data_IF_082126908138
#
_entry.id   IF_082126908138
#
_cell.length_a   1.000
_cell.length_b   1.000
_cell.length_c   1.000
_cell.angle_alpha   90.00
_cell.angle_beta   90.00
_cell.angle_gamma   90.00
#
_symmetry.space_group_name_H-M   'P 1'
#
loop_
_entity.id
_entity.type
_entity.pdbx_description
1 polymer ?
#
# COMPACT_ATOMS: atom_id res chain seq x y z
N UNK A 1 12.27 -17.98 -9.86
CA UNK A 1 13.48 -17.38 -9.19
C UNK A 1 13.88 -17.91 -7.31
N UNK A 2 14.89 -18.81 -6.64
CA UNK A 2 15.12 -19.97 -6.39
C UNK A 2 13.87 -18.75 -4.90
N UNK A 3 14.38 -17.75 -4.69
CA UNK A 3 14.06 -17.28 -2.72
C UNK A 3 12.78 -16.79 -3.39
N UNK A 4 11.96 -16.16 -4.44
CA UNK A 4 10.57 -16.19 -4.33
C UNK A 4 9.24 -17.35 -4.60
N UNK A 5 10.52 -18.08 -5.27
CA UNK A 5 9.11 -19.24 -5.29
C UNK A 5 9.21 -20.26 -3.80
N UNK A 6 10.23 -20.35 -3.15
CA UNK A 6 10.31 -20.49 -1.84
C UNK A 6 9.58 -19.73 -0.65
N UNK A 7 9.86 -18.53 -0.84
CA UNK A 7 8.70 -17.37 0.11
C UNK A 7 7.60 -17.32 -0.20
N UNK A 8 6.64 -17.34 -1.74
CA UNK A 8 5.40 -17.46 -2.13
C UNK A 8 4.72 -18.50 -1.74
N UNK A 9 5.28 -20.15 -2.11
CA UNK A 9 4.57 -21.07 -1.33
C UNK A 9 4.64 -22.01 -0.03
N UNK A 10 5.26 -21.26 0.89
CA UNK A 10 5.67 -21.10 2.05
C UNK A 10 5.29 -20.52 3.09
N UNK A 11 4.39 -19.23 2.26
CA UNK A 11 3.90 -18.02 3.06
C UNK A 11 3.34 -17.93 4.66
N UNK A 12 2.49 -18.86 4.61
CA UNK A 12 1.73 -19.04 5.83
C UNK A 12 3.17 -19.17 6.66
N UNK A 13 4.09 -19.83 6.71
CA UNK A 13 5.31 -19.83 7.80
C UNK A 13 5.89 -18.72 8.01
N UNK A 14 6.03 -17.75 6.96
CA UNK A 14 6.72 -16.33 6.73
C UNK A 14 5.77 -15.25 7.59
N UNK A 15 4.41 -15.36 7.50
CA UNK A 15 3.53 -14.62 7.90
C UNK A 15 3.97 -14.22 9.40
N UNK A 16 4.03 -13.08 10.09
CA UNK A 16 3.76 -12.96 11.20
C UNK A 16 2.53 -12.23 11.94
N UNK A 17 2.23 -13.20 13.01
CA UNK A 17 1.07 -13.25 13.56
C UNK A 17 0.68 -12.37 14.58
N UNK A 18 1.81 -11.69 15.00
CA UNK A 18 1.65 -10.26 15.85
C UNK A 18 1.21 -9.06 15.24
N UNK A 19 1.26 -9.31 13.48
CA UNK A 19 0.40 -8.03 12.98
C UNK A 19 -0.65 -8.56 12.01
N UNK A 20 -1.23 -8.08 12.39
CA UNK A 20 -2.71 -8.14 11.51
C UNK A 20 -3.95 -6.89 11.55
N UNK A 21 -4.84 -7.51 10.10
CA UNK A 21 -5.99 -6.33 10.03
C UNK A 21 -5.28 -5.04 9.35
N UNK A 22 -6.22 -4.14 9.73
CA UNK A 22 -5.72 -2.57 9.05
C UNK A 22 -4.57 -1.82 10.35
N UNK A 23 -5.11 -1.79 11.06
CA UNK A 23 -4.45 -0.75 12.58
C UNK A 23 -3.55 -1.41 12.80
N UNK A 24 -2.39 -1.20 12.61
CA UNK A 24 -1.06 -1.23 13.14
C UNK A 24 -0.65 0.18 13.35
N UNK A 25 0.21 0.04 14.84
CA UNK A 25 0.90 1.05 15.40
C UNK A 25 2.45 0.78 16.25
N UNK A 26 3.02 1.78 16.39
CA UNK A 26 4.26 1.90 17.19
C UNK A 26 4.21 0.57 17.96
N UNK A 27 3.16 0.31 19.16
CA UNK A 27 3.45 -0.37 19.92
C UNK A 27 3.07 -2.06 19.65
N UNK A 28 2.44 -1.89 18.42
CA UNK A 28 2.85 -3.71 18.17
C UNK A 28 3.51 -4.07 17.30
N UNK A 29 4.25 -3.36 16.79
CA UNK A 29 5.76 -3.21 15.82
C UNK A 29 6.74 -3.70 17.06
N UNK A 30 6.79 -2.37 18.11
CA UNK A 30 7.86 -2.62 19.32
C UNK A 30 8.18 -4.06 19.70
N UNK A 31 7.63 -5.15 19.81
CA UNK A 31 8.16 -6.34 20.40
C UNK A 31 8.55 -6.99 19.08
N UNK A 32 8.59 -6.82 17.96
CA UNK A 32 8.83 -6.93 16.65
C UNK A 32 10.26 -6.36 16.38
N UNK A 33 10.54 -4.75 16.76
CA UNK A 33 11.82 -4.95 16.68
C UNK A 33 12.84 -4.94 17.55
N UNK A 34 12.09 -5.19 19.03
CA UNK A 34 12.86 -6.11 20.25
C UNK A 34 13.38 -7.72 19.48
N UNK A 35 12.75 -8.06 19.22
CA UNK A 35 12.84 -9.45 18.49
C UNK A 35 14.09 -9.41 17.67
N UNK A 36 13.84 -8.86 16.58
CA UNK A 36 14.70 -8.68 15.47
C UNK A 36 16.53 -7.99 15.90
N UNK A 37 16.59 -7.23 17.22
CA UNK A 37 17.48 -6.98 17.37
C UNK A 37 18.67 -7.95 18.11
N UNK A 38 18.67 -9.10 17.79
CA UNK A 38 19.15 -10.30 17.84
C UNK A 38 19.72 -10.99 16.33
N UNK A 39 19.52 -10.34 15.20
CA UNK A 39 19.33 -10.66 13.85
C UNK A 39 20.29 -9.68 13.07
N UNK A 40 19.69 -8.09 13.45
CA UNK A 40 19.90 -7.07 12.61
C UNK A 40 20.31 -5.73 13.23
N UNK A 41 20.62 -5.02 12.52
CA UNK A 41 21.36 -3.39 13.48
C UNK A 41 20.07 -2.67 13.29
N UNK A 42 19.69 -2.23 14.35
CA UNK A 42 18.74 -1.43 14.49
C UNK A 42 18.97 -0.50 15.90
N UNK A 43 18.41 0.74 15.32
CA UNK A 43 18.63 2.18 15.53
C UNK A 43 17.56 3.01 15.93
N UNK A 44 17.45 3.96 16.91
CA UNK A 44 16.40 5.00 17.02
C UNK A 44 16.79 6.06 15.93
N UNK A 45 15.99 6.19 15.09
CA UNK A 45 17.09 7.55 14.29
C UNK A 45 16.77 9.17 14.95
N UNK A 46 15.83 9.04 15.50
CA UNK A 46 15.16 10.43 16.68
C UNK A 46 13.55 10.46 16.66
N UNK A 47 13.09 11.51 17.33
CA UNK A 47 11.55 10.91 17.25
C UNK A 47 10.71 11.86 16.66
N UNK A 48 9.53 11.60 16.48
CA UNK A 48 8.20 11.92 15.49
C UNK A 48 7.66 13.25 16.71
N UNK A 49 7.03 14.27 15.92
CA UNK A 49 6.37 15.44 16.74
C UNK A 49 5.49 15.59 18.48
N UNK A 50 5.11 14.29 18.42
CA UNK A 50 4.51 13.73 19.78
C UNK A 50 5.83 13.16 20.46
N UNK A 51 7.05 12.82 19.83
CA UNK A 51 8.26 11.83 21.16
C UNK A 51 8.48 11.03 20.83
N UNK A 52 7.76 10.27 19.72
CA UNK A 52 8.11 8.68 19.42
C UNK A 52 8.55 8.01 19.09
N UNK A 53 9.50 7.16 19.16
CA UNK A 53 10.58 7.19 18.31
C UNK A 53 10.50 6.51 16.72
N UNK A 54 11.41 7.19 15.97
CA UNK A 54 11.61 6.71 14.38
C UNK A 54 12.57 5.74 14.61
N UNK A 55 12.01 4.16 14.14
CA UNK A 55 13.39 3.37 14.01
C UNK A 55 13.99 2.87 12.48
N UNK A 56 15.44 2.62 12.16
CA UNK A 56 15.52 1.75 10.88
C UNK A 56 15.87 0.70 11.58
N UNK A 57 15.85 -0.56 10.16
CA UNK A 57 16.41 -1.90 10.61
C UNK A 57 17.26 -1.94 9.61
N UNK A 58 18.26 -2.49 9.70
CA UNK A 58 19.75 -2.51 8.60
C UNK A 58 19.57 -3.95 8.79
N UNK A 59 19.39 -4.33 7.56
CA UNK A 59 20.28 -6.28 7.06
C UNK A 59 21.60 -6.18 6.11
N UNK A 60 22.52 -7.15 6.18
CA UNK A 60 23.60 -7.63 5.24
C UNK A 60 24.33 -6.09 5.06
N UNK A 61 25.59 -6.68 4.80
CA UNK A 61 26.90 -5.85 4.50
C UNK A 61 27.26 -5.55 2.96
N UNK A 62 26.30 -6.44 2.11
CA UNK A 62 26.81 -6.07 0.93
C UNK A 62 26.65 -4.95 -0.25
N UNK A 63 27.21 -5.10 -1.21
CA UNK A 63 26.80 -3.39 -1.84
C UNK A 63 26.52 -2.94 -2.62
N UNK A 64 24.81 -3.84 -2.66
CA UNK A 64 24.26 -3.00 -2.93
C UNK A 64 23.24 -2.77 -2.37
N UNK A 65 22.86 -1.25 -2.39
CA UNK A 65 21.70 -0.36 -1.10
C UNK A 65 20.53 -0.34 -1.63
N UNK A 66 19.43 -0.86 -0.55
CA UNK A 66 18.28 -0.40 -0.63
C UNK A 66 17.34 0.44 0.40
N UNK A 67 16.87 1.67 -0.25
CA UNK A 67 16.53 2.31 1.02
C UNK A 67 15.00 1.71 0.98
N UNK A 68 13.92 1.54 2.40
CA UNK A 68 12.59 1.15 1.97
C UNK A 68 12.26 1.82 3.25
N UNK A 69 11.06 2.51 3.00
CA UNK A 69 9.90 3.03 3.97
C UNK A 69 8.50 2.87 3.68
N UNK A 70 8.27 2.91 5.03
CA UNK A 70 6.57 2.60 4.67
C UNK A 70 6.20 3.12 6.53
N UNK A 71 4.59 3.51 5.78
CA UNK A 71 3.62 3.85 6.56
C UNK A 71 3.73 5.63 7.01
N UNK A 72 4.32 6.57 6.10
CA UNK A 72 4.63 7.38 6.42
C UNK A 72 2.99 8.38 6.26
N UNK A 73 2.50 7.57 5.92
CA UNK A 73 0.33 7.87 6.18
C UNK A 73 0.69 6.94 7.03
N UNK A 74 0.03 7.70 8.19
CA UNK A 74 -0.45 6.43 9.56
C UNK A 74 -1.61 5.37 9.14
N UNK A 75 -2.41 5.44 8.41
CA UNK A 75 -3.41 4.60 7.80
C UNK A 75 -2.74 3.79 7.01
N UNK A 76 -1.99 3.48 6.53
CA UNK A 76 -1.31 2.97 5.22
C UNK A 76 -0.29 1.97 5.95
N UNK A 77 -0.95 0.62 6.64
CA UNK A 77 -0.57 -0.55 7.44
C UNK A 77 0.09 -1.69 6.71
N UNK A 78 -0.22 -1.68 5.59
CA UNK A 78 -0.45 -3.30 4.46
C UNK A 78 1.18 -3.73 4.20
N UNK A 79 1.49 -2.59 3.75
CA UNK A 79 3.38 -2.39 3.45
C UNK A 79 4.05 -3.05 4.93
N UNK A 80 4.12 -1.98 6.02
CA UNK A 80 4.65 -2.17 7.46
C UNK A 80 4.05 -3.69 7.64
N UNK A 81 3.25 -4.39 7.42
CA UNK A 81 2.77 -5.92 7.85
C UNK A 81 3.91 -6.71 6.46
N UNK A 82 3.70 -6.29 5.57
CA UNK A 82 4.88 -6.99 4.45
C UNK A 82 6.21 -6.74 4.66
N UNK A 83 6.64 -5.99 5.12
CA UNK A 83 8.24 -5.29 5.66
C UNK A 83 8.13 -6.72 6.72
N UNK A 84 7.54 -6.86 7.55
CA UNK A 84 8.01 -7.79 8.16
C UNK A 84 7.90 -9.25 8.31
N UNK A 85 6.87 -9.77 7.64
CA UNK A 85 6.94 -10.93 6.53
C UNK A 85 7.98 -11.06 5.88
N UNK A 86 8.81 -10.30 4.98
CA UNK A 86 10.06 -9.81 5.16
C UNK A 86 11.23 -10.58 6.01
N UNK A 87 11.22 -9.61 6.64
CA UNK A 87 11.86 -9.96 7.71
C UNK A 87 12.47 -11.34 7.93
N UNK A 88 11.14 -11.64 8.29
CA UNK A 88 11.10 -13.30 8.74
C UNK A 88 11.21 -13.73 8.04
N UNK A 89 11.18 -14.02 6.93
CA UNK A 89 11.89 -15.20 6.00
C UNK A 89 13.47 -14.54 5.39
N UNK A 90 13.67 -13.77 5.86
CA UNK A 90 15.55 -13.56 5.56
C UNK A 90 15.84 -14.11 7.29
N UNK A 91 15.12 -14.16 8.38
CA UNK A 91 15.58 -14.95 9.58
C UNK A 91 15.36 -16.78 9.61
N UNK A 92 14.61 -16.72 9.13
CA UNK A 92 13.94 -18.15 9.41
C UNK A 92 14.75 -18.76 7.93
N UNK A 93 14.76 -18.49 7.00
CA UNK A 93 15.69 -18.84 5.73
C UNK A 93 16.82 -18.75 5.41
N UNK A 94 17.59 -19.71 5.67
CA UNK A 94 19.28 -19.48 5.98
C UNK A 94 19.91 -18.87 4.20
N UNK A 95 19.42 -19.94 3.23
CA UNK A 95 20.04 -19.44 2.11
C UNK A 95 19.71 -18.13 1.75
N UNK A 96 18.53 -17.45 1.76
CA UNK A 96 17.65 -16.18 1.38
C UNK A 96 18.85 -14.90 2.71
N UNK A 97 18.89 -15.61 4.14
CA UNK A 97 20.08 -14.65 4.72
C UNK A 97 21.26 -14.53 4.13
N UNK A 98 21.96 -15.89 4.36
CA UNK A 98 23.26 -15.43 3.23
C UNK A 98 23.38 -14.71 2.39
N UNK A 99 22.19 -14.84 1.17
CA UNK A 99 22.32 -14.52 0.24
C UNK A 99 21.56 -12.64 0.15
N UNK A 100 21.11 -12.43 1.17
CA UNK A 100 20.94 -10.59 1.51
C UNK A 100 22.26 -10.51 2.10
N UNK A 101 23.15 -10.83 3.29
CA UNK A 101 24.04 -10.64 3.69
C UNK A 101 25.60 -10.13 2.77
N UNK A 102 25.38 -11.21 1.39
CA UNK A 102 26.63 -11.19 1.02
C UNK A 102 26.21 -10.20 -0.32
N UNK A 103 25.20 -10.02 -0.78
CA UNK A 103 24.69 -8.69 -1.94
C UNK A 103 24.05 -7.30 -1.74
N UNK A 104 23.35 -7.31 -0.19
CA UNK A 104 22.85 -6.06 0.40
C UNK A 104 23.39 -5.73 1.30
N UNK A 105 22.79 -4.20 1.77
CA UNK A 105 22.86 -3.39 2.65
C UNK A 105 21.31 -2.88 2.33
N UNK A 106 20.89 -3.09 3.06
CA UNK A 106 19.13 -3.15 3.23
C UNK A 106 18.91 -1.89 4.33
N UNK A 107 18.31 -0.99 4.10
CA UNK A 107 17.97 0.28 5.52
C UNK A 107 16.12 0.53 5.44
N UNK A 108 15.44 0.01 6.54
CA UNK A 108 13.86 -0.14 6.21
C UNK A 108 14.00 0.94 7.22
N UNK A 109 13.28 1.85 7.25
CA UNK A 109 12.26 2.63 8.02
C UNK A 109 10.75 1.79 8.14
N UNK A 110 10.66 0.89 9.10
CA UNK A 110 8.87 -0.02 9.02
C UNK A 110 7.93 1.31 9.69
N UNK A 111 7.87 2.02 9.78
CA UNK A 111 7.35 3.47 10.09
C UNK A 111 7.45 4.87 10.41
N UNK A 112 7.68 5.61 9.39
CA UNK A 112 7.90 7.05 9.25
C UNK A 112 6.95 7.57 10.18
N UNK A 113 5.71 7.74 9.98
CA UNK A 113 4.45 8.40 10.98
C UNK A 113 4.30 7.89 12.02
N UNK A 114 4.86 7.67 13.27
CA UNK A 114 4.45 7.04 14.49
C UNK A 114 2.79 7.55 14.88
N UNK A 115 3.14 8.86 14.69
CA UNK A 115 1.85 9.99 15.31
C UNK A 115 0.73 9.41 14.54
N UNK A 116 0.77 9.73 13.15
CA UNK A 116 -0.61 9.52 12.45
C UNK A 116 -0.92 7.90 12.34
N UNK A 117 0.29 6.79 12.99
CA UNK A 117 -0.24 5.46 13.25
C UNK A 117 -0.37 5.28 14.08
N UNK A 118 -0.52 6.12 15.26
CA UNK A 118 -1.74 5.66 16.54
C UNK A 118 -2.80 6.38 16.32
N UNK A 119 -3.01 7.41 15.62
CA UNK A 119 -4.12 8.46 15.26
C UNK A 119 -5.07 7.57 14.14
N UNK A 120 -4.40 7.05 13.38
CA UNK A 120 -4.95 6.54 12.52
C UNK A 120 -5.49 7.40 11.31
N UNK A 121 -4.36 8.53 10.92
CA UNK A 121 -4.34 9.37 10.11
C UNK A 121 -3.53 9.16 8.93
N UNK A 122 -3.87 10.02 7.84
CA UNK A 122 -2.90 10.06 6.45
C UNK A 122 -1.49 11.19 7.00
N UNK A 123 -2.18 12.52 7.46
CA UNK A 123 -0.87 13.44 8.51
C UNK A 123 -0.38 13.13 9.55
N UNK A 124 0.53 13.53 9.56
CA UNK A 124 1.21 13.54 11.34
C UNK A 124 0.46 14.39 12.67
N UNK A 125 0.76 14.43 14.37
CA UNK A 125 -0.04 15.42 14.72
C UNK A 125 -0.42 16.59 14.32
N UNK A 126 0.75 17.25 13.27
CA UNK A 126 0.86 18.56 13.57
C UNK A 126 -0.12 18.61 11.84
N UNK A 127 -0.73 18.00 11.48
CA UNK A 127 -1.76 17.56 10.39
C UNK A 127 -0.57 18.13 9.13
N UNK A 128 0.05 17.56 8.71
CA UNK A 128 1.20 17.71 7.74
C UNK A 128 1.10 16.72 7.39
N UNK A 129 0.99 16.80 5.85
CA UNK A 129 1.30 15.38 4.31
C UNK A 129 2.47 15.16 4.66
N UNK A 130 3.45 14.15 5.17
CA UNK A 130 4.70 14.06 4.92
C UNK A 130 5.53 13.63 3.60
N UNK A 131 4.08 12.96 2.73
CA UNK A 131 4.70 13.59 1.47
C UNK A 131 3.99 14.53 0.28
N UNK A 132 4.06 15.46 1.19
CA UNK A 132 4.09 16.98 0.79
C UNK A 132 4.93 18.08 1.08
N UNK A 133 6.14 17.65 1.70
CA UNK A 133 6.77 17.70 2.98
C UNK A 133 8.45 17.91 2.89
N UNK A 134 8.96 16.89 1.41
CA UNK A 134 9.98 16.78 1.04
C UNK A 134 10.96 17.67 0.50
N UNK A 135 10.81 18.74 0.59
CA UNK A 135 11.37 19.88 0.27
C UNK A 135 11.40 20.78 1.37
N UNK A 136 10.32 21.78 2.03
CA UNK A 136 10.47 22.13 2.38
C UNK A 136 11.12 21.50 4.41
N UNK A 137 10.58 20.15 4.50
CA UNK A 137 10.90 19.61 5.51
C UNK A 137 10.41 20.34 6.69
N UNK A 138 9.85 20.52 7.03
CA UNK A 138 9.27 21.51 7.88
C UNK A 138 9.13 20.39 9.56
N UNK A 139 8.97 19.07 9.18
CA UNK A 139 8.66 18.02 10.30
C UNK A 139 9.80 17.09 10.56
N UNK A 140 9.75 16.88 11.75
CA UNK A 140 10.93 15.58 12.12
C UNK A 140 11.38 14.60 11.42
N UNK A 141 9.81 13.80 10.93
CA UNK A 141 9.96 12.38 10.52
C UNK A 141 10.55 13.00 8.97
N UNK A 142 10.14 13.75 8.09
CA UNK A 142 10.77 14.15 7.20
C UNK A 142 12.34 14.66 6.84
N UNK A 143 12.35 15.10 8.14
CA UNK A 143 14.02 15.49 8.36
C UNK A 143 14.90 14.45 8.57
N UNK A 144 13.93 13.48 9.19
CA UNK A 144 14.97 11.81 9.59
C UNK A 144 15.03 11.38 8.46
N UNK A 145 13.90 11.20 7.91
CA UNK A 145 13.73 10.32 6.20
C UNK A 145 14.79 10.75 5.53
N UNK A 146 14.93 12.15 4.85
CA UNK A 146 15.99 13.36 4.20
C UNK A 146 17.38 12.80 4.60
N UNK A 147 17.31 12.71 6.00
CA UNK A 147 18.84 12.34 6.57
C UNK A 147 19.23 11.16 6.37
N UNK A 148 18.54 10.24 6.18
CA UNK A 148 19.00 8.99 5.93
C UNK A 148 18.84 8.51 4.71
N UNK A 149 18.15 9.34 3.99
CA UNK A 149 18.56 8.94 2.22
C UNK A 149 20.05 9.59 2.18
N UNK A 150 20.48 10.85 2.64
CA UNK A 150 21.65 11.45 2.12
C UNK A 150 22.92 10.52 2.89
N UNK A 151 22.53 10.25 4.18
CA UNK A 151 23.57 9.47 4.52
C UNK A 151 24.34 7.82 4.40
N UNK A 152 22.72 7.32 3.24
CA UNK A 152 22.68 5.85 3.28
C UNK A 152 23.35 5.57 1.81
N UNK A 153 23.03 6.75 1.49
CA UNK A 153 23.29 6.68 -0.68
C UNK A 153 22.70 5.63 -0.91
N UNK A 154 21.11 5.25 -0.98
CA UNK A 154 21.17 3.81 -1.37
C UNK A 154 21.04 3.74 -3.34
N UNK A 155 21.01 3.25 -3.76
CA UNK A 155 20.94 2.62 -5.48
C UNK A 155 19.34 2.22 -5.53
N UNK A 156 19.01 2.24 -4.82
CA UNK A 156 17.42 1.73 -5.02
C UNK A 156 16.28 2.15 -4.15
N UNK A 157 15.43 2.70 -3.79
CA UNK A 157 14.26 2.98 -3.32
C UNK A 157 13.23 2.40 -2.90
N UNK A 158 12.34 1.92 -2.39
CA UNK A 158 10.95 1.29 -2.16
C UNK A 158 10.31 2.29 -1.49
N UNK A 159 9.19 2.75 -2.21
CA UNK A 159 8.50 3.76 -1.09
C UNK A 159 7.01 2.92 -1.11
N UNK A 160 6.31 2.42 0.07
CA UNK A 160 5.88 1.27 0.47
C UNK A 160 4.09 2.34 1.08
N UNK A 161 3.48 2.50 0.53
CA UNK A 161 1.89 3.11 0.13
C UNK A 161 0.83 2.26 0.55
N UNK A 162 -0.35 2.30 0.94
CA UNK A 162 -1.35 1.55 0.33
C UNK A 162 -2.59 2.44 -0.18
N UNK A 163 -2.93 1.77 -1.12
CA UNK A 163 -4.40 3.02 -1.77
C UNK A 163 -5.40 2.46 -1.85
N UNK A 164 -6.60 3.14 -2.33
CA UNK A 164 -8.27 2.95 -1.39
C UNK A 164 -8.87 1.94 -2.12
N UNK A 165 -9.51 1.63 -1.87
CA UNK A 165 -11.00 0.40 -2.33
C UNK A 165 -11.50 0.91 -3.87
N UNK A 166 -11.55 2.13 -4.06
CA UNK A 166 -11.64 2.12 -5.24
C UNK A 166 -11.29 2.01 -6.63
N UNK A 167 -10.26 1.48 -6.89
CA UNK A 167 -9.02 1.29 -7.50
C UNK A 167 -9.42 0.32 -8.38
N UNK A 168 -9.45 0.39 -9.75
CA UNK A 168 -9.85 -0.86 -11.05
C UNK A 168 -8.16 -0.83 -11.68
N UNK A 169 -7.85 -2.44 -11.91
CA UNK A 169 -6.81 -2.39 -13.10
C UNK A 169 -7.10 -2.15 -14.26
N UNK A 170 -7.24 -0.97 -15.01
CA UNK A 170 -7.55 -0.51 -15.97
C UNK A 170 -9.30 -0.35 -15.74
N UNK A 171 -10.09 -0.49 -17.05
CA UNK A 171 -11.15 -0.52 -17.29
C UNK A 171 -12.41 -1.69 -17.07
N UNK A 172 -11.69 -2.52 -16.04
CA UNK A 172 -12.17 -3.78 -15.82
C UNK A 172 -12.70 -4.14 -14.88
N UNK A 173 -13.81 -4.78 -14.35
CA UNK A 173 -14.13 -5.65 -13.30
C UNK A 173 -13.12 -6.05 -11.96
N UNK A 174 -12.06 -5.80 -12.47
CA UNK A 174 -10.96 -6.52 -11.12
C UNK A 174 -10.43 -5.02 -10.41
N UNK A 175 -10.25 -5.20 -9.10
CA UNK A 175 -9.26 -4.08 -8.48
C UNK A 175 -7.92 -4.69 -8.22
N UNK A 176 -7.98 -3.03 -8.53
CA UNK A 176 -5.90 -3.31 -8.54
C UNK A 176 -5.67 -2.94 -6.66
N UNK A 177 -4.83 -4.64 -6.84
CA UNK A 177 -4.94 -5.51 -5.67
C UNK A 177 -3.43 -5.01 -5.37
N UNK A 178 -2.76 -4.88 -6.28
CA UNK A 178 -1.72 -4.21 -6.44
C UNK A 178 -1.55 -3.28 -7.27
N UNK A 179 -0.69 -1.90 -6.65
CA UNK A 179 -0.26 -0.89 -8.09
C UNK A 179 1.58 -0.68 -8.14
N UNK A 180 2.06 0.32 -9.05
CA UNK A 180 3.11 0.17 -8.86
C UNK A 180 3.11 1.34 -10.09
N UNK A 181 4.56 2.35 -9.38
CA UNK A 181 4.54 3.85 -9.69
C UNK A 181 6.25 3.47 -10.03
N UNK A 182 6.95 4.25 -11.13
CA UNK A 182 8.46 5.12 -11.07
C UNK A 182 7.50 6.49 -11.10
N UNK A 183 7.95 7.01 -10.17
CA UNK A 183 7.57 8.44 -9.95
C UNK A 183 8.34 9.09 -10.93
N UNK A 184 8.21 10.14 -10.93
CA UNK A 184 8.43 11.30 -12.00
C UNK A 184 9.78 12.19 -11.95
N UNK A 185 10.51 12.69 -12.78
CA UNK A 185 11.83 13.12 -12.31
C UNK A 185 11.52 14.62 -12.29
N UNK A 186 10.49 15.15 -13.40
CA UNK A 186 10.31 16.47 -13.84
C UNK A 186 8.65 16.50 -14.41
N UNK A 187 8.51 17.56 -14.78
CA UNK A 187 7.21 18.02 -15.21
C UNK A 187 6.61 17.08 -16.04
N UNK A 188 7.70 17.23 -17.56
CA UNK A 188 7.56 16.19 -18.30
C UNK A 188 6.97 15.17 -18.04
N UNK A 189 7.56 14.14 -17.37
CA UNK A 189 7.56 13.00 -16.79
C UNK A 189 8.67 12.19 -18.10
N UNK A 190 9.74 12.80 -18.09
CA UNK A 190 10.93 12.06 -19.04
C UNK A 190 11.32 10.57 -18.57
N UNK A 191 11.07 9.97 -19.53
CA UNK A 191 11.92 8.34 -19.58
C UNK A 191 13.24 8.25 -19.14
N UNK A 192 13.89 8.64 -18.37
CA UNK A 192 15.47 8.62 -17.75
C UNK A 192 15.70 7.66 -17.35
N UNK A 193 17.22 7.45 -17.64
CA UNK A 193 17.87 5.83 -17.31
C UNK A 193 17.41 5.59 -16.03
N UNK A 194 16.99 6.65 -15.12
CA UNK A 194 17.33 5.87 -14.02
C UNK A 194 15.48 5.69 -13.41
N UNK A 195 14.49 6.29 -14.15
CA UNK A 195 13.29 5.72 -14.11
C UNK A 195 13.20 4.20 -15.24
N UNK A 196 14.04 4.04 -16.44
CA UNK A 196 14.03 2.72 -16.77
C UNK A 196 14.53 1.78 -16.20
N UNK A 197 15.47 2.12 -15.04
CA UNK A 197 15.40 0.88 -13.97
C UNK A 197 14.54 0.44 -12.63
N UNK A 198 14.10 1.11 -12.88
CA UNK A 198 12.38 1.17 -11.74
C UNK A 198 11.57 0.36 -12.19
N UNK A 199 11.11 1.13 -13.85
CA UNK A 199 10.74 0.55 -14.85
C UNK A 199 10.81 -1.40 -15.07
N UNK A 200 12.22 -1.37 -16.02
CA UNK A 200 12.34 -2.63 -15.45
C UNK A 200 12.28 -3.98 -14.21
N UNK A 201 12.02 -3.58 -13.58
CA UNK A 201 12.43 -3.95 -11.57
C UNK A 201 10.66 -4.75 -11.46
N UNK A 202 9.62 -3.32 -12.20
CA UNK A 202 8.02 -3.20 -11.95
C UNK A 202 7.94 -4.06 -12.47
N UNK A 203 8.50 -4.02 -13.97
CA UNK A 203 7.98 -4.89 -15.39
C UNK A 203 8.18 -6.72 -15.10
N UNK A 204 9.39 -7.09 -13.86
CA UNK A 204 9.89 -8.17 -13.42
C UNK A 204 8.60 -8.66 -12.36
N UNK A 205 8.22 -7.49 -11.39
CA UNK A 205 7.34 -7.83 -10.36
C UNK A 205 5.91 -8.41 -11.01
N UNK A 206 5.16 -7.45 -11.89
CA UNK A 206 4.32 -7.61 -12.67
C UNK A 206 4.52 -9.03 -13.56
N UNK A 207 4.91 -9.62 -14.20
CA UNK A 207 5.16 -11.07 -14.75
C UNK A 207 4.65 -12.40 -13.34
N UNK A 208 5.63 -11.94 -12.33
CA UNK A 208 5.34 -12.42 -11.12
C UNK A 208 3.81 -12.34 -11.14
N UNK A 209 3.16 -11.36 -10.48
CA UNK A 209 1.93 -11.30 -10.12
C UNK A 209 0.71 -11.54 -11.14
N UNK A 210 1.25 -11.08 -12.16
CA UNK A 210 -0.12 -11.70 -13.23
C UNK A 210 0.01 -13.15 -12.65
N UNK A 211 0.91 -14.19 -12.96
CA UNK A 211 0.20 -15.68 -12.89
C UNK A 211 -0.63 -15.81 -11.71
N UNK A 212 -0.77 -15.41 -10.25
CA UNK A 212 -1.20 -15.05 -9.38
C UNK A 212 -2.65 -14.19 -9.31
N UNK A 213 -2.35 -13.31 -9.61
CA UNK A 213 -3.31 -12.34 -9.33
C UNK A 213 -3.38 -11.44 -10.91
N UNK A 214 -4.23 -12.49 -12.31
CA UNK A 214 -4.12 -11.73 -13.34
C UNK A 214 -5.27 -10.27 -13.70
N UNK A 215 -4.58 -9.60 -14.22
CA UNK A 215 -5.47 -8.50 -14.40
C UNK A 215 -5.39 -7.78 -12.84
N UNK A 216 -4.90 -7.86 -12.08
CA UNK A 216 -5.42 -7.04 -11.00
C UNK A 216 -3.68 -6.34 -10.32
N UNK A 217 -3.30 -6.10 -11.23
CA UNK A 217 -1.66 -4.89 -11.08
C UNK A 217 -2.05 -3.89 -11.85
N UNK A 218 -1.82 -2.85 -11.02
CA UNK A 218 -1.89 -1.53 -12.25
C UNK A 218 -0.94 -0.38 -11.65
N UNK A 219 -1.12 0.85 -12.97
CA UNK A 219 -0.08 1.51 -12.20
C UNK A 219 -0.73 2.43 -12.06
N UNK A 220 -0.20 3.60 -10.67
CA UNK A 220 -0.41 4.88 -10.22
C UNK A 220 -0.52 6.36 -11.52
N UNK A 221 -1.11 7.00 -11.20
CA UNK A 221 -0.70 8.24 -12.14
C UNK A 221 0.63 8.97 -11.53
N UNK A 222 1.61 9.24 -12.52
CA UNK A 222 2.81 9.49 -12.54
C UNK A 222 3.18 11.61 -12.52
N UNK A 223 2.15 11.69 -12.12
CA UNK A 223 1.95 13.25 -12.01
C UNK A 223 2.80 13.95 -10.97
N UNK A 224 3.69 14.94 -11.90
CA UNK A 224 5.33 15.09 -11.05
C UNK A 224 4.77 16.60 -9.71
N UNK A 225 5.08 15.87 -9.42
CA UNK A 225 5.17 16.88 -7.34
C UNK A 225 6.37 16.69 -6.95
N UNK A 226 7.28 17.70 -6.68
CA UNK A 226 8.74 17.75 -6.22
C UNK A 226 8.74 17.69 -5.05
N UNK A 227 7.29 17.81 -4.33
CA UNK A 227 7.07 18.17 -2.43
C UNK A 227 6.69 16.60 -1.94
N UNK A 228 6.73 15.70 -2.95
CA UNK A 228 6.55 14.15 -2.66
C UNK A 228 8.13 13.24 -2.25
N UNK A 229 7.63 12.58 -1.59
CA UNK A 229 9.10 12.26 -1.55
C UNK A 229 9.66 11.29 -2.45
N UNK A 230 8.96 10.06 -2.95
CA UNK A 230 8.81 10.05 -4.53
C UNK A 230 9.51 10.27 -5.61
N UNK A 231 9.10 11.24 -5.85
CA UNK A 231 9.76 12.63 -6.92
C UNK A 231 10.53 12.86 -6.36
N UNK A 232 11.18 13.39 -5.41
CA UNK A 232 12.03 13.93 -4.61
C UNK A 232 12.93 12.62 -4.84
N UNK A 233 13.54 11.57 -4.32
CA UNK A 233 14.54 10.83 -4.50
C UNK A 233 14.49 10.39 -6.03
N UNK A 234 13.67 10.07 -6.93
CA UNK A 234 13.64 9.98 -8.11
C UNK A 234 14.31 11.08 -9.01
N UNK A 235 13.98 12.51 -8.44
CA UNK A 235 14.84 13.49 -9.08
C UNK A 235 16.30 13.64 -9.08
N UNK A 236 16.81 12.93 -7.76
CA UNK A 236 17.78 12.99 -7.14
C UNK A 236 18.39 11.88 -7.89
N UNK A 237 18.68 11.08 -8.87
CA UNK A 237 18.72 10.00 -9.72
C UNK A 237 18.69 9.24 -8.95
N UNK A 238 17.87 8.40 -8.00
CA UNK A 238 18.34 7.41 -7.51
C UNK A 238 16.86 6.63 -7.89
N UNK A 239 16.83 5.48 -8.37
CA UNK A 239 15.39 4.75 -8.79
C UNK A 239 14.67 4.38 -7.88
N UNK A 240 13.45 5.06 -7.69
CA UNK A 240 12.26 4.78 -7.01
C UNK A 240 11.41 3.57 -7.39
N UNK A 241 11.15 3.03 -6.48
CA UNK A 241 9.63 2.18 -7.00
C UNK A 241 8.53 2.44 -6.08
N UNK A 242 7.50 2.46 -6.04
CA UNK A 242 6.51 2.88 -5.50
C UNK A 242 5.54 1.78 -5.41
N UNK A 243 4.97 0.90 -4.29
CA UNK A 243 4.15 0.11 -4.35
C UNK A 243 2.88 0.94 -3.55
N UNK A 244 2.10 0.41 -4.26
CA UNK A 244 0.40 0.62 -3.77
C UNK A 244 -0.50 -0.62 -3.33
N UNK A 245 -0.79 -0.90 -2.52
CA UNK A 245 -0.99 -2.04 -1.42
C UNK A 245 -2.86 -1.71 -1.35
N UNK A 246 -3.60 -2.15 -2.52
CA UNK A 246 -5.13 -2.38 -2.54
C UNK A 246 -5.69 -2.70 -1.93
N UNK A 247 -6.62 -3.33 -2.83
CA UNK A 247 -7.88 -3.78 -1.90
C UNK A 247 -7.69 -5.63 -2.93
N UNK A 248 -7.80 -6.63 -2.27
CA UNK A 248 -8.16 -8.10 -3.48
C UNK A 248 -9.71 -8.52 -2.74
N UNK A 249 -10.39 -9.00 -3.52
CA UNK A 249 -11.86 -9.19 -3.90
C UNK A 249 -12.17 -9.76 -2.25
N UNK A 250 -13.21 -8.82 -0.88
CA UNK A 250 -13.55 -9.30 0.10
C UNK A 250 -12.66 -9.10 1.11
N UNK A 251 -10.65 -8.49 0.81
CA UNK A 251 -10.43 -8.88 1.90
C UNK A 251 -10.06 -7.28 2.06
N UNK A 252 -10.90 -6.46 3.17
CA UNK A 252 -10.84 -5.89 3.76
C UNK A 252 -9.72 -5.48 4.82
N UNK A 253 -9.22 -6.43 5.57
CA UNK A 253 -8.36 -6.79 6.45
C UNK A 253 -6.97 -6.08 5.97
N UNK A 254 -6.67 -6.49 4.27
CA UNK A 254 -5.57 -6.59 3.34
C UNK A 254 -4.54 -7.60 3.95
N UNK A 255 -5.41 -9.39 4.03
CA UNK A 255 -4.46 -9.93 4.77
C UNK A 255 -3.47 -10.91 3.10
N UNK A 256 -4.53 -10.85 2.21
CA UNK A 256 -4.00 -11.09 1.07
C UNK A 256 -3.43 -10.12 0.01
N UNK A 257 -3.91 -8.77 0.08
CA UNK A 257 -2.97 -7.73 -0.50
C UNK A 257 -1.35 -8.28 0.27
N UNK A 258 -1.10 -8.01 1.49
CA UNK A 258 -0.19 -7.70 1.86
C UNK A 258 0.95 -9.29 1.30
N UNK A 259 0.64 -10.94 1.07
CA UNK A 259 0.79 -11.50 0.82
C UNK A 259 1.49 -10.98 -0.28
N UNK A 260 1.09 -10.56 -1.64
CA UNK A 260 1.35 -9.75 -2.57
C UNK A 260 2.30 -9.04 -2.38
N UNK A 261 2.66 -8.05 -2.21
CA UNK A 261 3.31 -6.83 -1.29
C UNK A 261 4.68 -7.44 -1.06
N UNK A 262 4.65 -8.75 -0.07
CA UNK A 262 5.73 -9.03 0.38
C UNK A 262 6.21 -10.07 -0.72
N UNK A 263 5.62 -10.93 -1.18
CA UNK A 263 6.28 -11.06 -2.55
C UNK A 263 6.67 -10.76 -3.57
N UNK A 264 6.09 -9.27 -3.41
CA UNK A 264 7.00 -8.25 -4.79
C UNK A 264 8.13 -8.12 -4.15
N UNK A 265 7.93 -7.42 -3.14
CA UNK A 265 9.16 -7.05 -2.48
C UNK A 265 10.83 -8.33 -2.60
N UNK A 266 10.28 -9.65 -1.94
CA UNK A 266 11.39 -10.68 -2.21
C UNK A 266 11.32 -10.89 -3.69
N UNK A 267 10.57 -10.44 -4.73
CA UNK A 267 10.89 -10.75 -6.38
C UNK A 267 11.72 -9.84 -6.74
N UNK A 268 11.72 -8.02 -5.92
CA UNK A 268 12.68 -7.06 -6.49
C UNK A 268 13.79 -7.17 -6.02
N UNK A 269 13.88 -7.76 -4.91
CA UNK A 269 15.59 -8.00 -4.14
C UNK A 269 16.04 -9.36 -4.55
N UNK A 270 15.41 -10.39 -5.41
CA UNK A 270 15.66 -11.48 -6.03
C UNK A 270 15.94 -11.13 -7.03
N UNK A 271 15.02 -10.03 -8.00
CA UNK A 271 16.34 -9.96 -9.12
C UNK A 271 17.11 -8.88 -9.38
N UNK A 272 17.28 -7.70 -8.41
CA UNK A 272 18.46 -6.96 -8.27
C UNK A 272 19.40 -7.51 -7.95
N UNK A 273 19.35 -8.62 -6.84
CA UNK A 273 20.76 -9.10 -6.89
C UNK A 273 21.42 -9.79 -7.43
N UNK A 274 20.76 -10.50 -8.42
CA UNK A 274 20.90 -11.97 -9.31
C UNK A 274 21.31 -10.88 -10.74
N UNK A 275 21.32 -9.59 -11.00
CA UNK A 275 21.01 -8.93 -12.38
C UNK A 275 22.07 -7.05 -12.29
N UNK A 276 22.24 -7.05 -13.23
CA UNK A 276 22.40 -5.02 -13.08
C UNK A 276 21.34 -4.58 -13.88
N UNK A 277 20.72 -4.13 -13.14
CA UNK A 277 19.46 -2.86 -13.69
C UNK A 277 19.77 -1.98 -14.43
N UNK A 278 19.50 -1.95 -15.87
CA UNK A 278 20.30 -1.66 -16.61
C UNK A 278 19.15 -0.28 -17.52
N UNK A 279 18.08 -0.91 -16.79
CA UNK A 279 16.67 -0.76 -17.27
C UNK A 279 16.72 -0.52 -18.95
N UNK A 280 17.17 -1.74 -19.79
CA UNK A 280 16.76 -2.50 -20.98
C UNK A 280 15.60 -3.05 -21.23
N UNK A 281 14.59 -3.60 -20.00
CA UNK A 281 13.02 -4.38 -19.80
C UNK A 281 12.30 -3.36 -19.60
N UNK A 282 12.74 -1.81 -19.57
CA UNK A 282 11.64 -0.78 -19.27
C UNK A 282 10.04 -0.77 -19.90
N UNK A 283 10.11 -1.23 -21.37
CA UNK A 283 8.75 -1.58 -21.81
C UNK A 283 7.57 -1.97 -21.09
N UNK A 284 7.80 -3.38 -20.61
CA UNK A 284 7.76 -4.08 -19.77
C UNK A 284 6.23 -3.62 -18.82
N UNK A 285 7.04 -2.12 -18.28
CA UNK A 285 5.84 -1.64 -17.72
C UNK A 285 4.49 -1.18 -17.99
N UNK A 286 4.63 -0.52 -19.21
CA UNK A 286 3.34 0.01 -19.91
C UNK A 286 2.70 -1.50 -20.26
N UNK A 287 2.99 -2.59 -20.18
CA UNK A 287 2.19 -3.63 -20.17
C UNK A 287 0.98 -3.61 -19.05
N UNK A 288 1.44 -2.39 -17.56
CA UNK A 288 0.51 -2.89 -17.04
C UNK A 288 -0.52 -1.32 -16.91
N UNK A 289 -1.70 -2.03 -16.74
CA UNK A 289 -2.86 -0.77 -17.38
C UNK A 289 -2.90 -0.04 -15.73
N UNK A 290 -3.14 1.56 -16.54
CA UNK A 290 -3.43 2.37 -15.77
C UNK A 290 -4.47 2.25 -14.64
N UNK A 291 -4.37 3.04 -13.37
CA UNK A 291 -5.44 2.67 -12.62
C UNK A 291 -6.99 4.02 -12.95
N UNK A 292 -7.67 2.68 -12.93
CA UNK A 292 -8.82 4.19 -12.97
C UNK A 292 -9.97 3.75 -11.66
N UNK A 293 -11.21 4.44 -11.32
CA UNK A 293 -11.32 4.93 -10.35
C UNK A 293 -13.37 4.50 -10.21
N UNK A 294 -13.16 3.22 -10.83
CA UNK A 294 -14.37 3.21 -11.05
C UNK A 294 -15.24 1.30 -10.00
N UNK A 295 -14.32 2.05 -8.91
CA UNK A 295 -14.86 0.66 -8.07
C UNK A 295 -16.27 1.32 -6.61
N UNK A 296 -16.99 0.91 -5.78
CA UNK A 296 -17.80 0.90 -4.80
C UNK A 296 -17.30 -0.07 -4.03
N UNK A 297 -17.30 0.24 -2.45
CA UNK A 297 -17.85 -0.94 -1.29
C UNK A 297 -18.78 -2.19 -1.82
N UNK A 298 -19.87 -1.02 -1.83
CA UNK A 298 -20.69 -2.15 -1.91
C UNK A 298 -21.98 -1.31 -2.93
N UNK A 299 -22.31 -2.12 -4.08
CA UNK A 299 -23.55 -1.76 -4.46
C UNK A 299 -25.15 -2.23 -4.11
N UNK A 300 -25.65 -1.85 -3.63
CA UNK A 300 -27.49 -2.15 -3.39
C UNK A 300 -27.75 -1.63 -4.91
N UNK A 301 -28.33 -3.18 -5.76
CA UNK A 301 -29.18 -2.29 -7.04
C UNK A 301 -30.51 -2.52 -6.92
N UNK A 302 -31.30 -1.92 -7.56
CA UNK A 302 -32.92 -1.67 -7.42
C UNK A 302 -33.41 -1.65 -6.29
N UNK A 303 -32.73 -0.87 -5.12
CA UNK A 303 -32.97 0.15 -4.36
C UNK A 303 -34.86 0.57 -4.00
N UNK A 304 -35.84 0.20 -3.61
CA UNK A 304 -37.04 0.90 -3.73
C UNK A 304 -36.72 2.40 -2.45
N UNK A 305 -36.79 3.25 -3.37
CA UNK A 305 -36.49 4.28 -2.54
C UNK A 305 -37.87 5.46 -2.58
N UNK A 306 -38.92 6.12 -1.64
CA UNK A 306 -40.14 6.89 -1.64
C UNK A 306 -39.31 7.89 -1.69
N UNK A 307 -39.81 8.68 -2.64
CA UNK A 307 -39.95 10.53 -2.63
C UNK A 307 -40.87 11.15 -3.00
N UNK A 308 -41.70 11.83 -2.50
CA UNK A 308 -43.08 12.90 -3.39
C UNK A 308 -43.80 11.36 -3.11
N UNK A 309 -44.14 10.15 -2.41
CA UNK A 309 -45.28 9.86 -1.88
C UNK A 309 -44.87 8.84 -3.56
N UNK A 310 -43.90 8.68 -4.18
CA UNK A 310 -43.59 7.74 -5.03
C UNK A 310 -42.73 6.85 -4.91
N UNK A 311 -42.18 5.51 -5.62
CA UNK A 311 -41.37 4.51 -5.46
C UNK A 311 -40.84 4.27 -6.52
N UNK A 312 -39.40 4.71 -6.47
CA UNK A 312 -38.39 4.69 -7.46
C UNK A 312 -37.77 3.32 -7.18
N UNK A 313 -37.02 2.68 -7.75
CA UNK A 313 -35.66 1.54 -7.84
C UNK A 313 -34.68 1.95 -8.40
N UNK A 314 -34.11 2.44 -7.57
CA UNK A 314 -32.77 3.45 -7.67
C UNK A 314 -31.17 2.29 -7.39
N UNK A 315 -30.19 2.71 -7.76
CA UNK A 315 -28.98 1.77 -7.10
C UNK A 315 -28.60 2.59 -6.38
N UNK A 316 -27.99 2.68 -5.15
CA UNK A 316 -27.44 2.99 -4.21
C UNK A 316 -25.70 2.00 -3.96
N UNK A 317 -24.83 3.30 -4.13
CA UNK A 317 -23.07 3.25 -4.17
C UNK A 317 -22.64 3.88 -2.88
N UNK A 318 -21.88 3.12 -2.39
CA UNK A 318 -21.53 3.14 -0.59
C UNK A 318 -20.08 2.52 -1.14
N UNK A 319 -19.27 4.20 -0.14
CA UNK A 319 -17.69 3.51 0.17
C UNK A 319 -17.99 3.50 1.78
N UNK A 320 -16.71 2.52 2.32
CA UNK A 320 -17.01 2.96 4.13
C UNK A 320 -15.91 4.13 4.35
N UNK A 321 -16.46 4.80 4.95
CA UNK A 321 -15.52 5.72 5.50
C UNK A 321 -14.83 4.82 6.86
N UNK A 322 -13.47 4.84 6.92
CA UNK A 322 -12.74 3.96 7.85
C UNK A 322 -12.83 5.20 9.46
N UNK A 323 -12.80 4.58 10.20
CA UNK A 323 -12.70 5.35 11.57
C UNK A 323 -12.51 4.30 12.41
N UNK A 324 -11.27 5.18 13.45
CA UNK A 324 -10.97 4.29 14.94
C UNK A 324 -11.79 4.80 15.70
N UNK A 325 -12.22 3.65 16.78
CA UNK A 325 -12.71 4.18 17.65
C UNK A 325 -12.67 2.70 18.97
N UNK A 326 -12.17 3.17 19.61
CA UNK A 326 -11.98 2.33 21.10
C UNK A 326 -10.56 1.33 20.63
N UNK A 327 -9.64 1.78 20.05
CA UNK A 327 -8.70 0.89 19.19
C UNK A 327 -9.09 0.15 18.31
N UNK A 328 -10.39 -0.01 17.68
CA UNK A 328 -10.42 -0.85 17.36
C UNK A 328 -11.10 0.23 15.20
N UNK A 329 -10.52 -0.59 14.64
CA UNK A 329 -11.15 0.31 13.35
C UNK A 329 -12.54 -0.14 12.75
N UNK A 330 -13.55 0.85 12.26
CA UNK A 330 -14.79 0.77 11.69
C UNK A 330 -14.85 1.01 10.86
N UNK A 331 -15.78 0.49 9.72
CA UNK A 331 -16.15 0.74 8.16
C UNK A 331 -17.05 1.18 8.45
N UNK A 332 -17.97 2.78 8.45
CA UNK A 332 -18.99 3.03 8.16
C UNK A 332 -19.26 3.17 6.96
N UNK A 333 -20.55 2.87 6.19
CA UNK A 333 -21.07 3.29 5.07
C UNK A 333 -21.32 4.79 5.05
N UNK A 334 -21.02 4.89 3.51
CA UNK A 334 -21.41 6.39 3.21
C UNK A 334 -22.07 6.14 1.74
N UNK A 335 -23.06 6.82 1.74
CA UNK A 335 -23.69 6.63 0.18
C UNK A 335 -22.46 8.23 -0.88
N UNK A 336 -22.33 7.49 -1.82
CA UNK A 336 -21.64 8.67 -2.54
C UNK A 336 -22.49 8.88 -4.11
N UNK A 337 -22.99 7.99 -4.38
CA UNK A 337 -24.15 7.96 -5.47
C UNK A 337 -25.78 7.18 -4.94
N UNK A 338 -26.62 7.98 -5.60
CA UNK A 338 -28.35 7.34 -5.61
C UNK A 338 -28.53 7.16 -7.54
N UNK A 339 -28.56 6.72 -7.94
CA UNK A 339 -28.60 7.02 -9.40
C UNK A 339 -29.27 5.67 -10.54
N UNK A 340 -30.24 5.51 -11.34
CA UNK A 340 -30.49 4.26 -12.55
C UNK A 340 -29.34 3.97 -12.74
N UNK A 341 -29.24 2.29 -13.03
CA UNK A 341 -28.63 1.89 -13.67
C UNK A 341 -27.02 2.64 -13.64
N UNK A 342 -26.15 2.18 -12.39
CA UNK A 342 -24.57 2.68 -11.96
C UNK A 342 -23.92 1.81 -13.13
N UNK A 343 -23.44 2.39 -13.88
CA UNK A 343 -22.14 1.64 -14.35
C UNK A 343 -20.82 1.40 -13.94
N UNK A 344 -20.62 1.26 -12.62
CA UNK A 344 -19.23 0.70 -11.56
C UNK A 344 -19.88 -0.36 -11.02
N UNK A 345 -18.64 -0.85 -11.01
CA UNK A 345 -18.26 -2.32 -10.22
C UNK A 345 -18.36 -1.78 -8.54
N UNK A 346 -18.16 -3.28 -8.02
CA UNK A 346 -18.24 -3.19 -6.58
C UNK A 346 -17.85 -4.31 -6.02
N UNK A 347 -16.84 -4.67 -5.06
CA UNK A 347 -16.69 -5.28 -3.81
C UNK A 347 -18.01 -6.54 -3.66
N UNK A 348 -18.83 -5.75 -3.03
CA UNK A 348 -19.93 -6.15 -2.71
C UNK A 348 -21.43 -5.80 -3.59
N UNK A 349 -22.04 -7.01 -3.81
CA UNK A 349 -23.45 -6.38 -4.75
C UNK A 349 -24.87 -6.82 -3.88
N UNK A 350 -25.43 -6.52 -3.83
CA UNK A 350 -27.10 -7.18 -3.40
C UNK A 350 -28.20 -6.45 -4.46
N UNK A 351 -28.75 -7.15 -4.93
CA UNK A 351 -30.18 -6.97 -5.23
C UNK A 351 -31.30 -6.89 -4.51
N UNK A 352 -32.08 -5.47 -4.68
CA UNK A 352 -32.65 -5.66 -3.08
C UNK A 352 -34.08 -6.03 -4.13
N UNK A 353 -34.07 -6.28 -4.99
CA UNK A 353 -35.46 -6.69 -5.25
C UNK A 353 -35.74 -8.53 -5.32
N UNK A 354 -34.93 -9.23 -5.23
CA UNK A 354 -34.52 -10.67 -4.45
C UNK A 354 -34.16 -10.86 -3.48
N UNK A 355 -33.91 -9.38 -2.57
CA UNK A 355 -33.93 -9.32 -0.81
C UNK A 355 -35.54 -9.26 -0.48
N UNK A 356 -35.88 -8.94 -1.10
CA UNK A 356 -37.79 -8.70 -0.70
C UNK A 356 -37.75 -6.75 0.08
N UNK A 357 -36.96 -6.04 -0.08
CA UNK A 357 -36.79 -5.21 0.69
C UNK A 357 -37.92 -3.95 0.46
N UNK A 358 -38.19 -3.40 1.81
CA UNK A 358 -39.13 -2.24 1.59
C UNK A 358 -39.24 -1.07 1.48
N UNK A 359 -39.85 -0.16 0.51
CA UNK A 359 -39.49 1.13 0.60
C UNK A 359 -39.02 1.70 1.38
N UNK A 360 -37.88 2.68 1.39
CA UNK A 360 -37.57 3.63 2.54
C UNK A 360 -37.52 5.10 2.23
N UNK A 361 -38.18 5.96 3.04
CA UNK A 361 -37.99 7.68 2.70
C UNK A 361 -36.63 7.44 2.17
N UNK A 362 -36.41 8.59 1.57
CA UNK A 362 -34.67 9.18 0.98
C UNK A 362 -33.65 9.35 2.22
N UNK A 363 -34.50 10.17 2.79
CA UNK A 363 -33.85 10.98 3.88
C UNK A 363 -33.29 10.06 4.84
N UNK A 364 -33.75 8.78 5.11
CA UNK A 364 -33.91 7.74 6.18
C UNK A 364 -32.58 7.29 5.84
N UNK A 365 -32.37 7.36 4.87
CA UNK A 365 -30.79 6.43 3.63
C UNK A 365 -29.47 7.32 4.28
N UNK A 366 -29.17 6.90 5.60
CA UNK A 366 -28.32 7.45 5.57
C UNK A 366 -27.12 6.16 6.16
N UNK A 367 -26.07 6.57 7.48
CA UNK A 367 -25.12 5.68 8.15
C UNK A 367 -26.21 4.31 8.90
N UNK A 368 -26.67 5.49 10.34
CA UNK A 368 -27.21 4.26 10.47
C UNK A 368 -28.19 3.27 10.44
N UNK A 369 -28.60 3.89 9.30
CA UNK A 369 -30.18 2.95 8.09
C UNK A 369 -28.68 1.55 7.55
N UNK A 370 -28.03 2.32 6.85
CA UNK A 370 -27.08 1.50 6.05
C UNK A 370 -26.09 0.28 6.53
N UNK A 371 -25.58 0.50 7.82
CA UNK A 371 -24.97 -0.32 9.37
C UNK A 371 -25.99 -0.87 8.98
N UNK A 372 -27.13 -0.95 9.61
CA UNK A 372 -28.49 -1.96 10.30
C UNK A 372 -28.36 -2.88 8.86
N UNK A 373 -28.74 -2.74 7.74
CA UNK A 373 -29.01 -3.17 7.02
C UNK A 373 -27.66 -4.33 6.46
N UNK A 374 -26.72 -3.58 5.85
CA UNK A 374 -25.46 -4.43 5.70
C UNK A 374 -25.09 -5.11 6.42
N UNK A 375 -25.25 -5.30 7.76
CA UNK A 375 -25.50 -6.28 8.90
C UNK A 375 -25.73 -7.41 8.69
N UNK A 376 -27.18 -7.20 8.40
CA UNK A 376 -28.25 -8.18 7.92
C UNK A 376 -28.37 -8.70 6.79
N UNK A 377 -27.68 -8.55 5.77
CA UNK A 377 -27.83 -8.95 4.31
C UNK A 377 -26.13 -9.68 3.77
#
# INVERSE_FOLDING_TARGET
>A
MKYLDTFFNAYQHYKDPLLSGRYIHLQQIEPLIERYKNFFKIKVLGESVEGKPIYSITLGNGPKKILMWSQMHGNESTTTKAVFDFLKYSTIDEDFNQYIMANFTLCILPMVNPDGAVAYTRVNSNSVDLNRDAQDRTQPESVILRRVFDSFKPEFCFNLHDQRTIFSAGKTPLPATVSFLTPAEDKERTITKERKRSMEIIGVMNEFLQKHIPGQVGRYDDGFNINCVGDTFQSAQIPTILFESGHFPMDYQREQTRKYIASAMVCAVNYIGDHDILGLQYKKYFDIPENEKLFYDVILYNFPIKEDSKVQHLDIAILFKESLREGKLEFKPNVERIEKNLKFYAHKKFDMNVLGTTSVEKYEINEVFLTKLLGNI
#
